data_IF_942808567856
#
_entry.id   IF_942808567856
#
_cell.length_a   1.000
_cell.length_b   1.000
_cell.length_c   1.000
_cell.angle_alpha   90.00
_cell.angle_beta   90.00
_cell.angle_gamma   90.00
#
_symmetry.space_group_name_H-M   'P 1'
#
loop_
_entity.id
_entity.type
_entity.pdbx_description
1 polymer ?
#
# COMPACT_ATOMS: atom_id res chain seq x y z
N UNK A 1 3.37 -10.96 12.99
CA UNK A 1 3.39 -9.37 11.76
C UNK A 1 3.70 -8.05 12.03
N UNK A 2 3.18 -7.59 13.41
CA UNK A 2 3.63 -6.32 13.78
C UNK A 2 5.26 -6.04 14.56
N UNK A 3 5.66 -7.07 14.75
CA UNK A 3 6.82 -7.15 15.18
C UNK A 3 8.09 -7.15 14.46
N UNK A 4 7.75 -8.14 13.32
CA UNK A 4 8.10 -7.60 11.95
C UNK A 4 8.13 -6.02 10.99
N UNK A 5 7.00 -5.99 11.64
CA UNK A 5 6.59 -4.35 10.61
C UNK A 5 7.53 -3.34 11.08
N UNK A 6 7.72 -3.67 12.76
CA UNK A 6 8.36 -2.40 13.41
C UNK A 6 9.90 -2.93 13.26
N UNK A 7 10.39 -3.54 13.33
CA UNK A 7 12.03 -3.96 12.79
C UNK A 7 12.03 -3.38 11.50
N UNK A 8 10.87 -4.06 10.21
CA UNK A 8 11.53 -3.52 9.21
C UNK A 8 11.44 -1.77 9.03
N UNK A 9 10.36 -0.84 9.83
CA UNK A 9 10.48 0.14 10.34
C UNK A 9 11.69 0.81 10.49
N UNK A 10 12.34 0.44 11.83
CA UNK A 10 13.09 0.46 12.62
C UNK A 10 14.25 0.64 11.34
N UNK A 11 14.51 -0.17 10.95
CA UNK A 11 15.47 -0.85 9.58
C UNK A 11 15.97 0.46 8.47
N UNK A 12 14.45 0.60 7.67
CA UNK A 12 14.42 2.06 7.30
C UNK A 12 14.69 3.46 7.92
N UNK A 13 14.15 3.58 9.25
CA UNK A 13 14.54 4.46 9.64
C UNK A 13 16.21 4.91 9.75
N UNK A 14 16.50 3.87 10.37
CA UNK A 14 18.30 3.80 10.56
C UNK A 14 18.92 3.98 9.30
N UNK A 15 18.21 3.15 8.53
CA UNK A 15 19.05 3.62 6.92
C UNK A 15 18.71 5.35 6.61
N UNK A 16 17.73 5.62 6.74
CA UNK A 16 17.04 7.39 6.44
C UNK A 16 18.27 8.28 7.55
N UNK A 17 18.42 7.72 8.75
CA UNK A 17 19.72 8.38 9.57
C UNK A 17 21.00 8.43 9.13
N UNK A 18 21.07 7.53 8.66
CA UNK A 18 22.72 7.18 8.10
C UNK A 18 22.57 8.11 7.13
N UNK A 19 21.72 7.72 5.35
CA UNK A 19 21.82 9.06 4.33
C UNK A 19 21.69 10.29 4.96
N UNK A 20 20.78 10.98 5.74
CA UNK A 20 20.74 12.23 6.23
C UNK A 20 21.25 13.05 7.10
N UNK A 21 22.90 12.46 6.87
CA UNK A 21 23.97 12.96 7.62
C UNK A 21 24.09 14.75 7.00
N UNK A 22 23.45 15.09 6.07
CA UNK A 22 23.56 15.97 5.19
C UNK A 22 22.44 16.74 4.62
N UNK A 23 21.05 16.55 4.78
CA UNK A 23 19.88 17.44 4.65
C UNK A 23 18.42 17.23 5.85
N UNK A 24 19.09 18.58 6.70
CA UNK A 24 17.98 18.95 7.79
C UNK A 24 16.30 18.96 7.05
N UNK A 25 15.88 18.01 7.41
CA UNK A 25 14.53 18.00 7.05
C UNK A 25 13.92 18.96 7.95
N UNK A 26 13.20 20.22 7.50
CA UNK A 26 12.48 21.67 8.00
C UNK A 26 11.46 20.79 9.25
N UNK A 27 11.70 21.78 10.23
CA UNK A 27 10.89 20.91 11.07
C UNK A 27 9.57 20.89 11.02
N UNK A 28 8.69 19.89 10.39
CA UNK A 28 7.62 19.62 10.92
C UNK A 28 7.09 19.14 11.86
N UNK A 29 5.99 19.91 12.90
CA UNK A 29 6.32 19.39 14.43
C UNK A 29 5.11 17.89 14.18
N UNK A 30 6.23 17.34 15.10
CA UNK A 30 6.30 15.80 15.53
C UNK A 30 4.55 15.82 15.59
N UNK A 31 4.01 16.65 15.92
CA UNK A 31 2.49 16.10 16.65
C UNK A 31 1.74 16.57 15.13
N UNK A 32 1.54 17.12 14.07
CA UNK A 32 1.36 17.10 13.08
C UNK A 32 1.57 15.63 11.86
N UNK A 33 3.27 15.55 12.18
CA UNK A 33 3.55 13.95 11.34
C UNK A 33 2.56 12.78 12.31
N UNK A 34 2.36 13.07 13.58
CA UNK A 34 1.46 11.90 14.55
C UNK A 34 0.31 11.49 13.77
N UNK A 35 -0.60 12.62 13.77
CA UNK A 35 -1.92 12.93 13.40
C UNK A 35 -2.02 12.68 12.24
N UNK A 36 -1.22 12.58 11.60
CA UNK A 36 -1.11 12.12 10.31
C UNK A 36 -1.11 10.52 9.85
N UNK A 37 -0.19 10.43 11.02
CA UNK A 37 0.00 8.98 10.90
C UNK A 37 -1.26 7.98 11.31
N UNK A 38 -1.53 8.81 12.26
CA UNK A 38 -2.85 8.25 13.47
C UNK A 38 -4.62 7.86 12.14
N UNK A 39 -4.50 9.40 11.48
CA UNK A 39 -5.21 9.27 10.35
C UNK A 39 -5.19 8.52 8.91
N UNK A 40 -3.94 8.36 9.01
CA UNK A 40 -3.55 7.33 7.71
C UNK A 40 -3.75 5.81 8.09
N UNK A 41 -3.62 5.28 9.06
CA UNK A 41 -3.69 4.33 10.10
C UNK A 41 -5.50 4.03 10.04
N UNK A 42 -6.34 4.70 10.40
CA UNK A 42 -7.56 4.71 10.46
C UNK A 42 -8.40 4.69 8.74
N UNK A 43 -7.90 5.32 8.11
CA UNK A 43 -8.28 5.43 6.66
C UNK A 43 -7.60 4.43 5.89
N UNK A 44 -6.43 3.78 5.64
CA UNK A 44 -6.20 2.83 5.36
C UNK A 44 -6.74 1.79 5.73
N UNK A 45 -7.71 1.38 7.07
CA UNK A 45 -8.67 0.39 7.22
C UNK A 45 -9.83 0.27 6.63
N UNK A 46 -9.91 1.49 6.19
CA UNK A 46 -11.15 2.06 5.66
C UNK A 46 -11.92 1.19 4.26
N UNK A 47 -10.39 0.56 3.34
CA UNK A 47 -10.73 0.13 2.04
C UNK A 47 -10.76 -1.49 2.57
N UNK A 48 -10.41 -2.22 3.55
CA UNK A 48 -10.54 -3.45 4.22
C UNK A 48 -12.48 -3.48 4.39
N UNK A 49 -12.56 -2.48 5.21
CA UNK A 49 -14.12 -2.25 5.53
C UNK A 49 -14.71 -2.25 4.30
N UNK A 50 -14.40 -1.70 3.43
CA UNK A 50 -15.24 -1.37 2.42
C UNK A 50 -15.59 -3.36 1.18
N UNK A 51 -14.50 -3.94 1.50
CA UNK A 51 -14.25 -4.83 1.16
C UNK A 51 -15.37 -6.44 1.73
N UNK A 52 -15.60 -5.69 3.30
CA UNK A 52 -16.01 -6.70 4.28
C UNK A 52 -17.73 -6.13 4.62
N UNK A 53 -17.86 -4.84 4.48
CA UNK A 53 -19.19 -4.62 4.50
C UNK A 53 -19.72 -4.52 2.46
N UNK A 54 -18.98 -4.24 2.21
CA UNK A 54 -19.49 -4.75 0.31
C UNK A 54 -20.48 -5.84 -0.19
N UNK A 55 -20.46 -6.79 0.65
CA UNK A 55 -20.62 -8.22 0.60
C UNK A 55 -22.66 -8.06 0.08
N UNK A 56 -23.38 -7.28 0.74
CA UNK A 56 -24.52 -6.66 0.42
C UNK A 56 -24.83 -6.31 -1.00
N UNK A 57 -23.71 -4.85 -1.44
CA UNK A 57 -23.48 -4.68 -2.67
C UNK A 57 -23.36 -5.85 -3.86
N UNK A 58 -22.20 -6.66 -3.18
CA UNK A 58 -21.87 -7.92 -4.33
C UNK A 58 -23.21 -8.57 -4.17
N UNK A 59 -24.14 -9.15 -3.50
CA UNK A 59 -25.17 -9.71 -3.99
C UNK A 59 -26.00 -9.55 -4.24
N UNK A 60 -26.37 -7.67 -4.78
CA UNK A 60 -26.93 -7.07 -5.07
C UNK A 60 -27.04 -7.51 -6.83
N UNK A 61 -25.48 -7.20 -7.06
CA UNK A 61 -25.00 -7.41 -8.48
C UNK A 61 -25.08 -9.13 -8.80
N UNK A 62 -25.05 -9.35 -7.91
CA UNK A 62 -25.08 -11.14 -8.20
C UNK A 62 -26.55 -11.71 -8.82
N UNK A 63 -27.34 -11.08 -8.31
CA UNK A 63 -28.57 -11.49 -8.09
C UNK A 63 -29.39 -10.45 -9.70
N UNK A 64 -28.23 -9.35 -9.85
CA UNK A 64 -28.52 -8.68 -11.30
C UNK A 64 -27.63 -9.68 -12.75
N UNK A 65 -27.15 -10.69 -12.09
CA UNK A 65 -26.49 -12.01 -13.11
C UNK A 65 -24.80 -11.35 -13.73
N UNK A 66 -24.37 -10.85 -12.28
CA UNK A 66 -22.84 -9.63 -12.61
C UNK A 66 -21.72 -11.46 -12.21
N UNK A 67 -20.60 -11.86 -12.82
CA UNK A 67 -20.17 -13.17 -12.28
C UNK A 67 -19.24 -12.20 -10.92
N UNK A 68 -18.76 -13.21 -10.36
CA UNK A 68 -18.48 -13.29 -8.88
C UNK A 68 -17.10 -12.11 -8.79
N UNK A 69 -16.45 -12.21 -9.76
CA UNK A 69 -14.98 -11.17 -9.67
C UNK A 69 -15.71 -9.93 -10.25
N UNK A 70 -16.34 -9.45 -10.91
CA UNK A 70 -16.88 -8.03 -11.52
C UNK A 70 -17.72 -7.75 -9.98
N UNK A 71 -18.28 -8.57 -9.28
CA UNK A 71 -18.97 -7.89 -8.02
C UNK A 71 -18.42 -7.48 -7.49
N UNK A 72 -17.15 -8.69 -6.93
CA UNK A 72 -16.10 -7.23 -6.02
C UNK A 72 -15.32 -6.20 -6.39
N UNK A 73 -15.03 -6.07 -7.62
CA UNK A 73 -14.53 -5.28 -8.37
C UNK A 73 -15.37 -3.73 -8.29
N UNK A 74 -16.63 -4.16 -7.90
CA UNK A 74 -17.84 -2.66 -7.71
C UNK A 74 -17.24 -2.33 -6.41
N UNK A 75 -17.25 -2.92 -5.46
CA UNK A 75 -16.49 -2.12 -4.61
C UNK A 75 -15.72 -1.50 -4.33
N UNK A 76 -14.66 -2.13 -5.20
CA UNK A 76 -13.18 -1.73 -5.55
C UNK A 76 -13.05 -0.32 -5.89
N UNK A 77 -14.00 0.02 -7.34
CA UNK A 77 -14.35 0.86 -7.95
C UNK A 77 -15.38 2.09 -7.36
N UNK A 78 -16.20 1.69 -6.42
CA UNK A 78 -16.49 2.63 -5.41
C UNK A 78 -15.83 3.46 -4.81
N UNK A 79 -14.93 2.58 -3.57
CA UNK A 79 -14.12 2.90 -3.15
C UNK A 79 -13.51 4.07 -3.17
N UNK A 80 -12.15 3.55 -4.57
CA UNK A 80 -11.47 3.98 -5.63
C UNK A 80 -12.17 5.32 -5.82
N UNK A 81 -12.85 5.60 -6.13
CA UNK A 81 -13.44 6.37 -6.83
C UNK A 81 -13.83 7.55 -6.18
N UNK A 82 -14.20 7.31 -4.92
CA UNK A 82 -14.39 8.08 -3.64
C UNK A 82 -12.63 8.48 -3.10
N UNK A 83 -11.90 7.96 -2.91
CA UNK A 83 -10.61 8.29 -2.52
C UNK A 83 -10.03 9.31 -3.99
N UNK A 84 -10.55 8.71 -5.09
CA UNK A 84 -9.67 10.00 -6.31
C UNK A 84 -10.85 11.22 -6.10
N UNK A 85 -11.55 11.60 -6.19
CA UNK A 85 -12.39 12.78 -6.19
C UNK A 85 -11.94 13.49 -4.63
N UNK A 86 -11.31 12.34 -3.26
CA UNK A 86 -10.83 13.15 -2.24
C UNK A 86 -8.96 13.68 -2.77
N UNK A 87 -8.67 13.28 -3.96
CA UNK A 87 -7.28 13.19 -4.25
C UNK A 87 -6.94 14.37 -5.30
N UNK A 88 -8.30 14.66 -6.38
CA UNK A 88 -8.17 15.30 -7.33
C UNK A 88 -8.53 16.45 -7.03
N UNK A 89 -9.48 16.57 -5.59
CA UNK A 89 -9.70 18.15 -5.11
C UNK A 89 -8.65 18.44 -4.38
N UNK A 90 -7.86 17.87 -3.72
CA UNK A 90 -7.11 18.06 -2.98
C UNK A 90 -5.65 18.88 -3.60
N UNK A 91 -4.45 17.81 -4.73
CA UNK A 91 -4.23 17.69 -5.59
C UNK A 91 -4.34 19.35 -6.76
N UNK A 92 -5.75 19.28 -6.96
CA UNK A 92 -6.29 20.76 -7.78
C UNK A 92 -6.01 21.77 -7.11
N UNK A 93 -6.34 21.53 -5.39
CA UNK A 93 -6.36 22.82 -4.78
C UNK A 93 -4.53 23.52 -4.82
N UNK A 94 -4.05 22.11 -4.37
CA UNK A 94 -2.38 22.45 -3.98
C UNK A 94 -1.69 22.83 -5.61
N UNK A 95 -1.81 22.36 -6.82
CA UNK A 95 -1.74 22.80 -7.89
C UNK A 95 -1.78 24.22 -8.30
N UNK A 96 -3.43 24.58 -7.55
CA UNK A 96 -3.69 26.65 -8.12
C UNK A 96 -2.81 26.76 -7.24
N UNK A 97 -2.53 27.14 -6.06
CA UNK A 97 -1.81 27.24 -4.75
C UNK A 97 -0.18 27.61 -5.30
N UNK A 98 0.57 26.43 -5.90
CA UNK A 98 1.47 26.47 -6.12
C UNK A 98 1.69 26.84 -7.48
N UNK A 99 1.00 27.72 -8.31
CA UNK A 99 0.99 27.84 -9.88
C UNK A 99 2.07 26.97 -10.47
N UNK A 100 1.69 25.34 -10.21
CA UNK A 100 2.99 24.33 -10.73
C UNK A 100 2.34 23.94 -12.16
N UNK A 101 1.19 24.10 -12.61
CA UNK A 101 0.41 23.97 -14.03
C UNK A 101 1.53 24.01 -15.23
N UNK A 102 2.05 25.27 -15.53
CA UNK A 102 3.27 25.00 -16.38
C UNK A 102 4.18 23.85 -16.05
N UNK A 103 4.10 23.11 -15.01
CA UNK A 103 4.74 21.89 -15.15
C UNK A 103 5.10 20.66 -15.90
N UNK A 104 3.49 20.73 -16.08
CA UNK A 104 2.65 19.71 -16.90
C UNK A 104 2.73 19.85 -18.13
N UNK A 105 3.08 20.89 -18.70
CA UNK A 105 3.48 20.80 -20.30
C UNK A 105 5.59 21.17 -20.49
N UNK A 106 6.17 21.31 -19.43
CA UNK A 106 7.17 20.87 -19.67
C UNK A 106 8.37 19.74 -20.91
N UNK A 107 9.29 20.08 -20.80
CA UNK A 107 10.09 18.97 -21.46
C UNK A 107 10.43 17.67 -20.08
N UNK A 108 10.20 16.59 -21.25
CA UNK A 108 9.95 15.17 -19.81
C UNK A 108 8.52 14.85 -19.85
N UNK A 109 7.69 15.48 -19.76
CA UNK A 109 6.31 15.65 -19.30
C UNK A 109 5.71 14.64 -19.91
N UNK A 110 5.48 13.63 -20.64
CA UNK A 110 5.49 12.55 -21.09
C UNK A 110 5.71 11.11 -20.77
N UNK A 111 6.95 11.59 -20.34
CA UNK A 111 7.56 10.57 -19.36
C UNK A 111 6.93 10.31 -17.98
N UNK A 112 6.47 11.55 -17.54
CA UNK A 112 5.76 11.82 -15.98
C UNK A 112 4.50 11.46 -16.03
N UNK A 113 3.70 11.72 -17.35
CA UNK A 113 2.42 10.65 -17.41
C UNK A 113 2.54 9.65 -18.02
N UNK A 114 3.58 8.97 -18.74
CA UNK A 114 3.62 7.39 -18.46
C UNK A 114 3.84 6.92 -17.71
N UNK A 115 4.83 7.31 -16.76
CA UNK A 115 5.01 6.86 -15.34
C UNK A 115 4.10 6.95 -14.42
N UNK A 116 3.28 8.02 -14.25
CA UNK A 116 1.89 8.00 -13.35
C UNK A 116 1.01 6.98 -14.22
N UNK A 117 0.70 7.12 -15.30
CA UNK A 117 -0.49 6.06 -16.20
C UNK A 117 0.03 4.41 -15.87
N UNK A 118 1.25 4.30 -16.08
CA UNK A 118 2.24 3.02 -15.91
C UNK A 118 2.21 2.56 -13.79
N UNK A 119 1.87 3.19 -13.33
CA UNK A 119 1.89 3.16 -11.58
C UNK A 119 0.23 2.64 -11.55
N UNK A 120 -0.35 3.65 -11.63
CA UNK A 120 -1.91 3.68 -11.54
C UNK A 120 -2.41 2.09 -12.37
N UNK A 121 -1.84 1.66 -13.30
CA UNK A 121 -2.09 0.44 -14.11
C UNK A 121 -1.43 -0.59 -13.59
N UNK A 122 0.02 -0.73 -12.24
CA UNK A 122 0.10 -1.53 -11.45
C UNK A 122 -0.39 -1.84 -10.67
N UNK A 123 -0.98 -0.93 -10.15
CA UNK A 123 -1.29 -0.21 -8.60
C UNK A 123 -2.85 -0.78 -8.58
N UNK A 124 -3.73 -0.61 -9.72
CA UNK A 124 -5.25 -1.19 -10.12
C UNK A 124 -5.11 -3.04 -10.12
N UNK A 125 -4.10 -3.13 -11.14
CA UNK A 125 -3.62 -4.20 -11.46
C UNK A 125 -3.46 -5.40 -10.06
N UNK A 126 -2.80 -4.81 -9.29
CA UNK A 126 -2.48 -5.63 -7.80
C UNK A 126 -3.67 -5.88 -7.25
N UNK A 127 -4.37 -4.18 -7.19
CA UNK A 127 -5.88 -4.88 -6.26
C UNK A 127 -6.80 -5.73 -7.21
N UNK A 128 -6.82 -5.44 -8.20
CA UNK A 128 -7.81 -7.28 -9.26
C UNK A 128 -7.47 -8.25 -8.97
N UNK A 129 -5.35 -8.12 -8.66
CA UNK A 129 -4.98 -9.76 -8.56
C UNK A 129 -5.50 -9.97 -6.86
N UNK A 130 -5.65 -9.09 -6.19
CA UNK A 130 -6.59 -9.32 -4.92
C UNK A 130 -7.35 -9.79 -4.99
N UNK A 131 -8.32 -8.88 -5.24
CA UNK A 131 -10.01 -9.27 -5.69
C UNK A 131 -9.92 -10.67 -6.07
N UNK A 132 -9.00 -11.53 -7.24
CA UNK A 132 -9.03 -12.78 -7.75
C UNK A 132 -9.01 -13.54 -6.36
N UNK A 133 -7.90 -13.16 -5.39
CA UNK A 133 -7.32 -13.75 -4.37
C UNK A 133 -8.35 -14.05 -3.07
N UNK A 134 -8.74 -13.38 -3.33
CA UNK A 134 -9.81 -13.07 -1.81
C UNK A 134 -11.10 -13.81 -2.24
N UNK A 135 -11.57 -13.71 -3.74
CA UNK A 135 -12.75 -14.69 -4.19
C UNK A 135 -12.02 -16.04 -3.95
N UNK A 136 -11.19 -16.34 -4.34
CA UNK A 136 -10.83 -17.79 -4.44
C UNK A 136 -10.39 -18.72 -2.73
N UNK A 137 -10.29 -17.24 -1.88
CA UNK A 137 -10.27 -17.56 -0.37
C UNK A 137 -11.49 -17.99 0.57
N UNK A 138 -12.78 -17.60 -0.07
CA UNK A 138 -13.60 -17.84 0.64
C UNK A 138 -13.92 -17.09 1.32
N UNK A 139 -15.04 -17.42 2.55
CA UNK A 139 -15.62 -16.67 3.78
C UNK A 139 -14.52 -15.65 4.35
N UNK A 140 -13.37 -16.30 4.64
CA UNK A 140 -12.04 -15.85 5.26
C UNK A 140 -11.31 -14.98 4.36
N UNK A 141 -10.73 -14.67 3.29
CA UNK A 141 -10.48 -14.40 2.27
C UNK A 141 -9.71 -12.95 2.57
N UNK A 142 -11.30 -12.18 3.09
CA UNK A 142 -10.97 -10.70 3.13
C UNK A 142 -10.44 -10.54 4.62
N UNK A 143 -10.26 -11.47 6.07
CA UNK A 143 -9.91 -11.13 7.34
C UNK A 143 -8.32 -11.80 6.61
N UNK A 144 -8.13 -12.61 6.18
CA UNK A 144 -6.84 -13.23 5.98
C UNK A 144 -5.81 -12.63 4.92
N UNK A 145 -6.60 -12.37 4.16
CA UNK A 145 -5.63 -11.98 2.66
C UNK A 145 -5.78 -10.49 2.68
N UNK A 146 -5.67 -9.26 3.45
CA UNK A 146 -5.37 -8.05 3.39
C UNK A 146 -3.94 -8.42 4.29
N UNK A 147 -3.77 -8.88 5.57
CA UNK A 147 -2.45 -9.23 6.10
C UNK A 147 -1.50 -9.72 5.05
N UNK A 148 -2.12 -10.84 4.12
CA UNK A 148 -0.89 -11.51 3.52
C UNK A 148 -1.01 -10.31 2.50
N UNK A 149 -1.45 -9.94 1.46
CA UNK A 149 -1.09 -8.84 0.51
C UNK A 149 -0.01 -7.50 1.22
N UNK A 150 -0.08 -7.32 2.50
CA UNK A 150 0.21 -6.20 3.15
C UNK A 150 2.00 -6.68 3.71
N UNK A 151 1.98 -8.44 3.83
CA UNK A 151 3.13 -8.69 4.31
C UNK A 151 4.14 -9.06 2.65
N UNK A 152 3.32 -9.61 1.67
CA UNK A 152 4.09 -9.97 0.61
C UNK A 152 4.53 -8.08 -0.24
N UNK A 153 3.71 -7.13 0.37
CA UNK A 153 3.91 -5.78 -0.20
C UNK A 153 5.68 -5.57 0.13
N UNK A 154 5.19 -5.78 1.69
CA UNK A 154 6.56 -5.27 2.57
C UNK A 154 7.79 -5.90 2.26
N UNK A 155 7.65 -7.26 2.13
CA UNK A 155 8.55 -7.84 1.69
C UNK A 155 9.35 -7.80 0.48
N UNK A 156 8.49 -7.59 -0.74
CA UNK A 156 8.74 -7.53 -2.14
C UNK A 156 9.14 -6.37 -2.37
N UNK A 157 8.64 -4.86 -1.53
CA UNK A 157 9.35 -4.04 -1.73
C UNK A 157 10.99 -3.56 -1.02
N UNK A 158 11.21 -4.14 0.27
CA UNK A 158 12.71 -4.34 0.74
C UNK A 158 13.58 -5.12 -0.19
N UNK A 159 12.72 -6.36 -1.06
CA UNK A 159 13.88 -7.21 -1.74
C UNK A 159 14.28 -6.18 -2.78
N UNK A 160 12.85 -5.49 -3.63
CA UNK A 160 13.65 -4.64 -4.83
C UNK A 160 14.41 -3.29 -3.96
N UNK A 161 14.13 -3.10 -3.01
CA UNK A 161 15.27 -2.04 -2.21
C UNK A 161 16.31 -2.44 -2.25
N UNK A 162 16.80 -3.60 -2.28
CA UNK A 162 18.44 -4.63 -1.70
C UNK A 162 18.38 -4.79 -3.16
N UNK A 163 17.99 -4.95 -4.49
CA UNK A 163 18.15 -5.01 -5.73
C UNK A 163 18.48 -3.69 -6.17
N UNK A 164 17.59 -2.67 -5.85
CA UNK A 164 18.23 -1.55 -6.25
C UNK A 164 19.93 -0.60 -5.75
N UNK A 165 19.73 -1.46 -4.63
CA UNK A 165 21.43 -1.02 -3.98
C UNK A 165 21.11 -0.08 -2.97
N UNK A 166 19.72 0.15 -2.53
CA UNK A 166 19.66 1.44 -1.58
C UNK A 166 20.14 1.29 -0.12
N UNK A 167 20.42 -0.37 -0.27
CA UNK A 167 21.02 -0.79 0.91
C UNK A 167 22.98 -1.41 0.97
N UNK A 168 23.66 -0.58 0.01
CA UNK A 168 24.74 -0.75 0.19
C UNK A 168 25.58 0.30 0.92
N UNK A 169 25.12 1.19 0.89
CA UNK A 169 25.57 2.49 2.06
C UNK A 169 25.43 2.54 3.41
N UNK A 170 24.62 1.03 4.06
CA UNK A 170 24.23 1.02 5.99
C UNK A 170 25.00 -0.05 6.14
N UNK A 171 25.13 0.08 7.78
CA UNK A 171 25.67 -0.82 8.22
C UNK A 171 25.06 -2.07 7.90
N UNK A 172 26.27 -3.18 8.06
CA UNK A 172 26.24 -4.82 8.05
C UNK A 172 24.78 -5.11 9.14
N UNK A 173 25.06 -4.37 10.35
CA UNK A 173 23.52 -4.60 11.44
C UNK A 173 22.42 -4.04 10.75
N UNK A 174 22.36 -2.74 10.04
CA UNK A 174 21.13 -2.55 9.53
C UNK A 174 20.78 -3.83 8.84
N UNK A 175 21.60 -4.03 7.57
CA UNK A 175 20.64 -4.66 6.86
C UNK A 175 20.47 -6.72 6.94
N UNK A 176 20.88 -7.11 8.36
CA UNK A 176 20.49 -8.09 9.17
C UNK A 176 19.76 -7.82 9.75
N UNK A 177 19.57 -6.83 10.59
CA UNK A 177 18.45 -6.09 11.01
C UNK A 177 16.63 -6.60 10.09
N UNK A 178 16.94 -6.06 8.66
CA UNK A 178 16.19 -6.03 8.30
C UNK A 178 15.66 -7.58 7.51
N UNK A 179 16.53 -8.21 7.25
CA UNK A 179 16.60 -9.94 7.08
C UNK A 179 15.90 -10.09 8.07
N UNK A 180 15.99 -9.91 9.21
CA UNK A 180 15.63 -10.83 10.32
C UNK A 180 13.86 -10.04 10.62
N UNK A 181 13.55 -8.82 10.50
CA UNK A 181 12.01 -8.29 10.32
C UNK A 181 11.40 -9.45 8.79
N UNK A 182 12.13 -9.21 7.55
CA UNK A 182 11.33 -10.04 6.92
C UNK A 182 10.69 -11.88 7.10
N UNK A 183 12.20 -12.22 7.58
CA UNK A 183 12.01 -13.28 8.19
C UNK A 183 10.45 -13.60 8.88
N UNK A 184 10.47 -12.44 9.76
CA UNK A 184 9.66 -13.07 10.95
C UNK A 184 7.77 -12.42 10.20
N UNK A 185 7.77 -11.79 9.12
CA UNK A 185 6.82 -11.19 8.43
C UNK A 185 6.43 -13.10 7.41
N UNK A 186 8.13 -13.94 6.82
CA UNK A 186 7.50 -14.13 6.13
C UNK A 186 7.28 -15.65 7.10
N UNK A 187 7.14 -15.56 8.60
CA UNK A 187 7.24 -17.12 9.16
C UNK A 187 5.24 -16.88 9.87
N UNK A 188 5.43 -15.36 9.85
CA UNK A 188 3.67 -14.60 10.02
C UNK A 188 2.73 -15.24 8.78
N UNK A 189 3.27 -14.59 7.96
CA UNK A 189 2.62 -15.37 6.42
C UNK A 189 2.45 -16.80 6.52
N UNK A 190 3.50 -17.66 6.90
CA UNK A 190 3.06 -19.07 6.79
C UNK A 190 2.02 -19.64 7.42
N UNK A 191 2.07 -19.20 8.95
CA UNK A 191 1.55 -19.72 9.92
C UNK A 191 0.04 -19.21 9.62
N UNK A 192 -0.38 -17.55 9.21
CA UNK A 192 -1.85 -17.56 8.36
C UNK A 192 -2.37 -18.47 7.13
N UNK A 193 -1.28 -18.76 6.68
CA UNK A 193 -1.61 -19.64 5.20
C UNK A 193 -2.04 -21.26 5.88
N UNK A 194 -1.26 -21.26 6.68
CA UNK A 194 -1.37 -23.08 7.59
C UNK A 194 -3.00 -22.68 8.02
N UNK A 195 -3.21 -21.80 8.91
CA UNK A 195 -4.68 -21.26 9.46
C UNK A 195 -5.19 -21.47 8.21
N UNK A 196 -5.36 -21.32 7.43
CA UNK A 196 -6.73 -20.82 6.50
C UNK A 196 -6.72 -22.34 5.59
N UNK A 197 -5.68 -23.10 5.92
CA UNK A 197 -5.87 -24.71 5.66
C UNK A 197 -6.48 -25.61 6.54
N UNK A 198 -6.70 -25.13 7.66
CA UNK A 198 -7.11 -25.73 8.57
C UNK A 198 -8.40 -25.59 9.42
N UNK A 199 -9.34 -24.30 8.36
CA UNK A 199 -10.38 -23.81 8.55
C UNK A 199 -11.45 -24.02 7.35
#
# INVERSE_FOLDING_TARGET
MLVGIALCARAGMLRDAARKRGESVPGRSFVAGFIVCCLSGLFSSSLNFSYAFGGEAVDRSRALGASHLWSTGVVTALAVSGGFIANLAYCGYLLRKNHTLGKFSGDGAGTGWLCGALMGFLWFGGQSLYAVGITRMGELGVVIGWPLLMGMIIVTSNAAGILTGEWNDVSSATRRFLAFGMLIILAALGVLAMAQRAA
#
